data_IF_804265797268
#
_entry.id   IF_804265797268
#
_cell.length_a   1.000
_cell.length_b   1.000
_cell.length_c   1.000
_cell.angle_alpha   90.00
_cell.angle_beta   90.00
_cell.angle_gamma   90.00
#
_symmetry.space_group_name_H-M   'P 1'
#
loop_
_entity.id
_entity.type
_entity.pdbx_description
1 polymer ?
#
# COMPACT_ATOMS: atom_id res chain seq x y z
N UNK A 1 -1.93 -14.99 -34.33
CA UNK A 1 -0.98 -13.99 -33.93
C UNK A 1 -0.63 -13.81 -32.53
N UNK A 2 -1.53 -14.00 -31.60
CA UNK A 2 -1.76 -13.53 -30.23
C UNK A 2 -0.46 -14.34 -29.49
N UNK A 3 -0.38 -16.00 -29.68
CA UNK A 3 0.19 -16.40 -28.70
C UNK A 3 2.12 -16.02 -29.18
N UNK A 4 2.57 -15.26 -29.77
CA UNK A 4 3.81 -14.98 -30.31
C UNK A 4 4.64 -13.78 -29.13
N UNK A 5 3.40 -12.82 -28.76
CA UNK A 5 3.80 -11.53 -28.00
C UNK A 5 3.71 -12.26 -26.47
N UNK A 6 3.36 -13.20 -26.10
CA UNK A 6 3.31 -13.30 -24.42
C UNK A 6 4.66 -14.18 -24.37
N UNK A 7 5.21 -14.84 -24.97
CA UNK A 7 6.36 -15.35 -24.86
C UNK A 7 7.50 -14.25 -25.02
N UNK A 8 7.29 -13.75 -25.86
CA UNK A 8 8.23 -12.12 -26.25
C UNK A 8 8.32 -11.20 -25.08
N UNK A 9 7.32 -10.95 -24.35
CA UNK A 9 7.02 -10.62 -23.01
C UNK A 9 7.75 -11.51 -21.87
N UNK A 10 7.81 -12.44 -21.33
CA UNK A 10 8.35 -13.21 -20.74
C UNK A 10 9.71 -13.04 -20.51
N UNK A 11 10.27 -13.21 -21.90
CA UNK A 11 11.38 -13.46 -22.49
C UNK A 11 12.34 -12.12 -21.91
N UNK A 12 11.81 -10.72 -22.10
CA UNK A 12 11.96 -9.62 -21.82
C UNK A 12 12.02 -9.66 -20.35
N UNK A 13 11.24 -9.83 -19.99
CA UNK A 13 11.02 -9.84 -18.70
C UNK A 13 12.05 -10.80 -17.56
N UNK A 14 12.12 -11.46 -17.88
CA UNK A 14 13.82 -12.53 -18.02
C UNK A 14 15.10 -11.57 -18.14
N UNK A 15 15.31 -11.64 -19.26
CA UNK A 15 16.24 -10.38 -19.47
C UNK A 15 16.49 -9.29 -18.48
N UNK A 16 15.41 -8.26 -17.86
CA UNK A 16 15.35 -7.60 -17.04
C UNK A 16 15.71 -7.85 -16.13
N UNK A 17 15.47 -8.86 -15.26
CA UNK A 17 15.50 -9.67 -14.41
C UNK A 17 17.58 -10.05 -13.87
N UNK A 18 17.76 -10.44 -15.14
CA UNK A 18 19.32 -10.36 -15.36
C UNK A 18 20.12 -9.31 -15.54
N UNK A 19 19.75 -8.24 -15.94
CA UNK A 19 20.24 -7.27 -16.31
C UNK A 19 20.43 -6.09 -14.87
N UNK A 20 18.96 -6.56 -14.17
CA UNK A 20 19.21 -5.71 -12.54
C UNK A 20 19.62 -6.13 -11.66
N UNK A 21 20.30 -7.10 -11.74
CA UNK A 21 21.24 -7.78 -10.72
C UNK A 21 22.47 -6.31 -10.06
N UNK A 22 21.94 -6.24 -9.05
CA UNK A 22 23.31 -5.12 -8.14
C UNK A 22 23.08 -3.97 -8.94
N UNK A 23 21.79 -3.68 -9.31
CA UNK A 23 21.42 -2.33 -9.79
C UNK A 23 21.16 -1.48 -8.34
N UNK A 24 21.10 -0.33 -8.57
CA UNK A 24 20.94 0.70 -6.89
C UNK A 24 19.78 1.42 -7.27
N UNK A 25 19.11 1.41 -6.84
CA UNK A 25 17.58 2.39 -6.45
C UNK A 25 17.84 3.26 -5.18
N UNK A 26 17.44 4.71 -5.30
CA UNK A 26 17.25 5.31 -4.73
C UNK A 26 15.57 5.51 -3.70
N UNK A 27 15.36 5.62 -2.88
CA UNK A 27 13.99 5.54 -2.27
C UNK A 27 14.06 6.95 -1.23
N UNK A 28 12.79 7.43 -1.29
CA UNK A 28 12.74 8.81 -0.95
C UNK A 28 10.93 8.79 -0.19
N UNK A 29 11.49 9.01 0.91
CA UNK A 29 10.44 9.09 1.79
C UNK A 29 9.51 10.38 2.48
N UNK A 30 8.77 10.87 2.81
CA UNK A 30 8.33 12.23 3.21
C UNK A 30 9.03 12.26 4.89
N UNK A 31 9.23 13.10 5.44
CA UNK A 31 9.38 13.30 6.88
C UNK A 31 8.13 13.17 7.67
N UNK A 32 6.67 13.14 7.00
CA UNK A 32 5.86 13.51 8.10
C UNK A 32 4.91 12.25 7.38
N UNK A 33 3.98 11.73 8.26
CA UNK A 33 2.82 11.23 7.80
C UNK A 33 1.64 12.17 7.90
N UNK A 34 0.73 11.90 6.75
CA UNK A 34 -0.72 12.77 6.74
C UNK A 34 -1.72 11.39 7.84
N UNK A 35 -2.23 12.12 8.67
CA UNK A 35 -2.92 11.24 9.49
C UNK A 35 -4.62 12.30 8.94
N UNK A 36 -5.21 11.06 8.70
CA UNK A 36 -6.97 11.55 8.71
C UNK A 36 -7.85 10.75 9.27
N UNK A 37 -8.67 11.56 9.89
CA UNK A 37 -9.89 10.53 10.22
C UNK A 37 -10.91 10.98 9.37
N UNK A 38 -11.26 9.90 9.10
CA UNK A 38 -12.39 9.80 8.20
C UNK A 38 -13.38 9.15 8.75
N UNK A 39 -13.26 8.97 10.09
CA UNK A 39 -14.66 8.09 11.02
C UNK A 39 -16.38 8.87 10.64
N UNK A 40 -16.84 8.42 10.16
CA UNK A 40 -18.41 8.90 10.17
C UNK A 40 -19.03 9.36 11.24
N UNK A 41 -18.71 8.74 12.55
CA UNK A 41 -18.84 8.77 13.95
C UNK A 41 -18.21 10.07 14.81
N UNK A 42 -17.12 10.17 14.09
CA UNK A 42 -16.76 11.63 14.42
C UNK A 42 -16.74 12.64 14.07
N UNK A 43 -17.63 12.88 13.27
CA UNK A 43 -18.53 14.05 12.78
C UNK A 43 -18.71 14.63 13.98
N UNK A 44 -18.55 15.71 14.36
CA UNK A 44 -19.64 17.07 15.21
C UNK A 44 -20.50 17.13 15.05
N UNK A 45 -21.47 16.31 14.94
CA UNK A 45 -22.60 17.03 15.08
C UNK A 45 -23.59 18.24 15.86
N UNK A 46 -22.21 18.34 16.86
CA UNK A 46 -22.87 19.04 18.13
C UNK A 46 -21.32 20.07 18.23
N UNK A 47 -20.66 20.88 16.90
CA UNK A 47 -20.12 21.73 17.35
C UNK A 47 -20.85 22.48 16.09
N UNK A 48 -20.77 24.13 16.53
CA UNK A 48 -21.34 25.14 15.84
C UNK A 48 -20.11 25.56 14.47
N UNK A 49 -20.47 24.33 13.45
CA UNK A 49 -19.60 24.36 12.56
C UNK A 49 -19.57 25.35 11.63
N UNK A 50 -20.21 26.76 11.99
CA UNK A 50 -20.32 27.29 11.20
C UNK A 50 -19.64 28.55 11.08
N UNK A 51 -18.91 28.27 12.28
CA UNK A 51 -17.87 29.30 12.71
C UNK A 51 -16.48 28.85 12.37
N UNK A 52 -16.26 27.89 12.56
CA UNK A 52 -15.01 27.32 11.93
C UNK A 52 -14.68 26.84 10.26
N UNK A 53 -13.20 27.61 10.17
CA UNK A 53 -12.83 27.30 8.50
C UNK A 53 -12.43 25.83 8.61
N UNK A 54 -12.11 25.45 7.44
CA UNK A 54 -11.98 24.11 7.02
C UNK A 54 -10.90 23.54 7.59
N UNK A 55 -9.55 24.28 7.47
CA UNK A 55 -8.51 23.60 8.37
C UNK A 55 -8.79 23.10 9.69
N UNK A 56 -9.64 24.21 10.55
CA UNK A 56 -9.71 24.02 12.32
C UNK A 56 -10.79 23.48 12.26
N UNK A 57 -12.16 23.02 11.15
CA UNK A 57 -12.66 21.70 11.31
C UNK A 57 -11.80 20.71 11.26
N UNK A 58 -10.80 19.94 9.82
CA UNK A 58 -10.49 19.17 10.03
C UNK A 58 -9.20 18.94 11.11
N UNK A 59 -9.07 19.80 11.62
CA UNK A 59 -7.99 19.67 12.58
C UNK A 59 -8.53 19.25 14.12
N UNK A 60 -10.01 19.71 14.15
CA UNK A 60 -11.01 19.10 15.35
C UNK A 60 -10.79 17.56 15.11
N UNK A 61 -11.56 17.37 13.86
CA UNK A 61 -11.71 16.17 13.09
C UNK A 61 -10.62 15.35 13.93
N UNK A 62 -9.16 15.19 13.04
CA UNK A 62 -8.31 14.29 13.11
C UNK A 62 -7.55 14.67 14.96
N UNK A 63 -8.21 15.61 15.80
CA UNK A 63 -7.66 15.26 17.22
C UNK A 63 -8.59 14.12 17.76
N UNK A 64 -9.28 13.99 17.44
CA UNK A 64 -10.43 12.45 17.67
C UNK A 64 -9.82 11.26 16.79
N UNK A 65 -8.66 11.20 16.36
CA UNK A 65 -8.08 9.57 16.23
C UNK A 65 -7.63 8.77 17.17
N UNK A 66 -8.17 7.50 17.55
CA UNK A 66 -8.07 7.04 18.23
C UNK A 66 -6.79 5.92 18.47
N UNK A 67 -6.45 5.69 17.61
CA UNK A 67 -5.12 4.58 16.68
C UNK A 67 -3.94 5.22 16.12
N UNK A 68 -4.43 6.42 14.95
CA UNK A 68 -3.14 7.16 14.31
C UNK A 68 -2.57 7.93 15.45
N UNK A 69 -3.00 8.89 16.14
CA UNK A 69 -2.36 9.67 17.21
C UNK A 69 -0.63 8.71 17.78
N UNK A 70 -1.18 7.69 17.95
CA UNK A 70 0.24 7.08 18.91
C UNK A 70 0.76 6.82 18.36
N UNK A 71 0.85 6.92 16.97
CA UNK A 71 2.16 6.20 15.94
C UNK A 71 2.83 7.17 16.07
N UNK A 72 3.81 6.70 16.37
CA UNK A 72 5.18 7.69 15.34
C UNK A 72 5.45 7.67 14.45
N UNK A 73 5.82 8.34 13.76
CA UNK A 73 5.81 8.59 12.49
C UNK A 73 7.75 8.19 12.25
N UNK A 74 8.41 8.88 12.89
CA UNK A 74 9.64 8.68 12.61
C UNK A 74 9.97 6.84 12.44
N UNK A 75 9.28 6.30 13.15
CA UNK A 75 9.35 4.91 13.48
C UNK A 75 8.74 3.96 12.42
N UNK A 76 7.61 4.23 12.02
CA UNK A 76 6.37 4.25 11.21
C UNK A 76 6.90 4.03 9.84
N UNK A 77 7.75 5.30 9.30
CA UNK A 77 8.83 5.25 7.81
C UNK A 77 9.91 4.61 8.29
N UNK A 78 10.71 4.83 9.43
CA UNK A 78 11.73 3.80 9.49
C UNK A 78 12.03 2.48 9.39
N UNK A 79 10.94 1.91 9.56
CA UNK A 79 10.48 0.78 9.42
C UNK A 79 10.26 0.20 8.26
N UNK A 80 8.99 0.90 7.59
CA UNK A 80 8.50 1.05 5.90
C UNK A 80 10.04 0.89 5.61
N UNK A 81 11.46 1.76 5.40
CA UNK A 81 12.25 2.03 4.33
C UNK A 81 13.26 0.58 4.99
N UNK A 82 13.01 0.33 6.40
CA UNK A 82 14.01 -1.11 6.67
C UNK A 82 13.21 -1.79 5.69
N UNK A 83 12.20 -2.49 5.84
CA UNK A 83 11.74 -3.46 5.07
C UNK A 83 11.58 -3.57 3.74
N UNK A 84 11.79 -2.41 3.17
CA UNK A 84 12.02 -2.27 1.58
C UNK A 84 13.14 -2.49 1.14
N UNK A 85 14.01 -1.61 1.78
CA UNK A 85 15.35 -2.16 1.77
C UNK A 85 15.69 -3.67 1.56
N UNK A 86 15.05 -4.48 2.81
CA UNK A 86 15.89 -6.09 3.04
C UNK A 86 14.82 -6.64 1.60
N UNK A 87 13.71 -5.97 1.40
CA UNK A 87 12.92 -6.86 0.38
C UNK A 87 13.44 -6.71 -0.96
N UNK A 88 13.84 -5.61 -1.24
CA UNK A 88 15.00 -5.45 -2.41
C UNK A 88 16.44 -6.15 -2.77
N UNK A 89 16.43 -7.03 -1.70
CA UNK A 89 18.24 -7.84 -1.65
C UNK A 89 17.45 -8.98 -2.33
N UNK A 90 15.90 -9.53 -1.94
CA UNK A 90 15.60 -10.47 -2.73
C UNK A 90 15.46 -10.92 -4.41
N UNK A 91 15.50 -9.10 -4.49
CA UNK A 91 15.67 -9.19 -6.19
C UNK A 91 16.65 -8.71 -7.07
N UNK A 92 18.24 -9.38 -5.39
CA UNK A 92 19.71 -8.96 -6.37
C UNK A 92 19.63 -7.20 -6.67
N UNK A 93 18.69 -6.44 -6.02
CA UNK A 93 18.69 -4.90 -6.06
C UNK A 93 19.26 -4.21 -4.57
N UNK A 94 19.71 -3.27 -4.70
CA UNK A 94 20.56 -2.68 -3.74
C UNK A 94 19.81 -0.71 -2.97
N UNK A 95 19.35 -0.84 -1.97
CA UNK A 95 19.16 0.72 -1.37
C UNK A 95 20.30 1.59 -1.92
N UNK A 96 20.56 2.72 -2.25
CA UNK A 96 20.97 3.62 -2.34
C UNK A 96 20.93 4.78 -1.51
N UNK A 97 21.35 5.05 -0.24
CA UNK A 97 21.31 5.86 0.86
C UNK A 97 22.01 7.31 0.21
N UNK A 98 20.78 8.37 -0.08
CA UNK A 98 21.58 9.99 -0.81
C UNK A 98 21.65 10.94 0.11
N UNK A 99 23.13 11.19 0.80
CA UNK A 99 23.88 12.60 1.27
C UNK A 99 23.24 13.68 0.63
N UNK A 100 23.25 13.81 -0.79
CA UNK A 100 23.30 15.24 -0.87
C UNK A 100 22.31 15.01 -2.23
N UNK A 101 21.10 15.37 -2.13
CA UNK A 101 20.31 16.44 -3.53
C UNK A 101 20.76 16.85 -4.76
N UNK A 102 22.06 17.12 -4.63
CA UNK A 102 22.77 17.73 -5.81
C UNK A 102 23.51 16.94 -6.74
N UNK A 103 23.84 16.03 -5.84
CA UNK A 103 24.65 15.10 -6.74
C UNK A 103 23.90 13.71 -7.56
N UNK A 104 23.48 13.88 -8.46
CA UNK A 104 23.49 12.44 -9.48
C UNK A 104 24.19 11.51 -9.55
N UNK A 105 24.36 10.34 -8.73
CA UNK A 105 25.16 9.33 -8.63
C UNK A 105 25.39 8.77 -10.22
N UNK A 106 26.72 8.67 -11.07
CA UNK A 106 27.02 8.30 -12.24
C UNK A 106 26.14 6.71 -12.47
N UNK A 107 25.76 6.09 -11.20
CA UNK A 107 25.55 4.84 -10.88
C UNK A 107 23.96 4.35 -10.96
N UNK A 108 23.15 5.46 -10.55
CA UNK A 108 21.84 5.08 -9.86
C UNK A 108 20.69 5.16 -11.33
N UNK A 109 20.13 3.64 -10.87
CA UNK A 109 19.22 3.21 -12.15
C UNK A 109 18.20 3.53 -11.99
N UNK A 110 17.65 3.26 -10.73
CA UNK A 110 16.32 3.92 -10.01
C UNK A 110 16.06 4.84 -9.42
N UNK A 111 14.82 5.56 -9.39
CA UNK A 111 14.41 6.40 -8.48
C UNK A 111 13.21 5.89 -7.90
N UNK A 112 13.07 5.57 -6.60
CA UNK A 112 11.78 5.73 -6.29
C UNK A 112 11.40 6.61 -5.08
N UNK A 113 10.23 8.01 -4.99
CA UNK A 113 10.03 9.00 -4.62
C UNK A 113 8.44 8.38 -3.80
N UNK A 114 8.45 8.20 -3.03
CA UNK A 114 7.09 7.88 -1.92
C UNK A 114 6.97 10.01 -1.87
N UNK A 115 6.28 10.12 -2.67
CA UNK A 115 5.76 11.70 -2.58
C UNK A 115 5.31 12.27 -1.36
N UNK A 116 3.89 10.98 -1.24
CA UNK A 116 2.78 11.31 -0.46
C UNK A 116 2.55 10.13 0.43
N UNK A 117 2.36 9.76 1.47
CA UNK A 117 2.04 9.25 2.37
C UNK A 117 0.58 9.77 3.00
N UNK A 118 -0.19 8.83 3.15
CA UNK A 118 -1.21 9.39 3.81
C UNK A 118 -1.95 8.27 4.39
N UNK A 119 -1.97 7.92 6.03
CA UNK A 119 -2.68 7.33 6.79
C UNK A 119 -4.29 7.44 7.42
N UNK A 120 -5.41 7.06 7.06
CA UNK A 120 -6.74 7.15 7.67
C UNK A 120 -7.31 6.60 8.36
N UNK A 121 -8.02 6.75 9.40
CA UNK A 121 -8.97 5.85 10.15
C UNK A 121 -9.97 5.76 9.94
N UNK A 122 -10.72 4.82 9.32
CA UNK A 122 -11.99 4.91 9.08
C UNK A 122 -12.66 3.91 9.83
N UNK A 123 -13.84 3.84 9.51
CA UNK A 123 -14.96 2.46 10.53
C UNK A 123 -15.85 1.88 9.24
N UNK A 124 -15.76 0.51 9.51
CA UNK A 124 -16.28 -0.52 8.07
C UNK A 124 -17.41 -0.88 9.48
N UNK A 125 -18.72 -1.93 8.97
CA UNK A 125 -19.31 -2.28 9.45
C UNK A 125 -19.39 -3.94 8.76
N UNK A 126 -18.75 -5.22 9.56
CA UNK A 126 -18.47 -6.37 9.36
C UNK A 126 -19.64 -7.20 9.53
N UNK A 127 -20.06 -7.85 8.62
CA UNK A 127 -21.69 -8.92 8.76
C UNK A 127 -21.20 -10.01 9.94
N UNK A 128 -21.78 -10.12 11.13
CA UNK A 128 -21.07 -11.22 11.70
C UNK A 128 -21.69 -13.00 11.21
N UNK A 129 -21.32 -13.69 11.62
CA UNK A 129 -21.41 -15.17 11.10
C UNK A 129 -22.32 -15.81 12.28
N UNK A 130 -23.24 -14.96 13.17
CA UNK A 130 -24.53 -15.55 13.93
C UNK A 130 -25.22 -15.00 13.50
N UNK A 131 -26.45 -15.88 13.48
CA UNK A 131 -27.48 -15.70 13.11
C UNK A 131 -28.74 -15.41 14.29
N UNK A 132 -29.34 -14.80 14.81
CA UNK A 132 -30.65 -15.05 15.35
C UNK A 132 -32.19 -14.98 14.79
N UNK A 133 -32.73 -15.72 14.85
CA UNK A 133 -33.96 -15.88 14.13
C UNK A 133 -34.33 -15.39 12.27
N UNK A 134 -33.28 -15.86 11.87
CA UNK A 134 -33.03 -15.78 10.02
C UNK A 134 -31.92 -14.04 10.04
N UNK A 135 -32.08 -13.01 11.05
CA UNK A 135 -30.93 -11.86 10.98
C UNK A 135 -29.73 -11.72 11.56
N UNK A 136 -28.86 -11.59 10.77
CA UNK A 136 -27.69 -11.42 10.88
C UNK A 136 -27.22 -9.68 11.52
N UNK A 137 -26.37 -10.02 12.17
CA UNK A 137 -26.10 -8.56 12.67
C UNK A 137 -24.55 -7.91 12.24
N UNK A 138 -24.79 -6.65 12.44
CA UNK A 138 -23.58 -5.77 11.70
C UNK A 138 -22.70 -5.22 13.04
N UNK A 139 -21.48 -5.57 12.82
CA UNK A 139 -20.44 -5.22 13.89
C UNK A 139 -19.84 -3.85 13.55
N UNK A 140 -19.71 -3.02 14.07
CA UNK A 140 -18.69 -2.00 13.58
C UNK A 140 -17.02 -2.30 14.01
N UNK A 141 -16.29 -2.26 13.29
CA UNK A 141 -15.12 -2.33 13.23
C UNK A 141 -13.94 -0.87 12.78
N UNK A 142 -12.78 -1.15 12.70
CA UNK A 142 -11.98 0.04 12.69
C UNK A 142 -11.27 -0.62 11.68
N UNK A 143 -11.14 0.13 10.06
CA UNK A 143 -10.47 0.43 9.30
C UNK A 143 -9.22 1.40 9.20
N UNK A 144 -7.54 1.04 9.37
CA UNK A 144 -6.53 1.72 8.48
C UNK A 144 -6.19 1.59 7.41
N UNK A 145 -6.31 2.79 6.73
CA UNK A 145 -6.19 2.69 4.99
C UNK A 145 -4.92 3.56 5.26
N UNK A 146 -3.94 2.81 4.19
CA UNK A 146 -2.58 3.77 3.76
C UNK A 146 -2.80 3.89 2.66
N UNK A 147 -2.93 5.38 1.96
CA UNK A 147 -2.94 5.66 0.77
C UNK A 147 -1.13 6.47 -0.25
N UNK A 148 -1.12 5.75 -1.00
CA UNK A 148 0.22 5.90 -0.84
C UNK A 148 0.53 6.49 -2.95
N UNK A 149 1.43 7.89 -2.97
CA UNK A 149 1.82 8.23 -4.23
C UNK A 149 3.19 8.44 -4.32
N UNK A 150 3.52 7.59 -5.55
CA UNK A 150 4.61 7.60 -6.23
C UNK A 150 4.91 8.19 -6.99
N UNK A 151 6.55 8.98 -7.36
CA UNK A 151 7.13 9.38 -8.55
C UNK A 151 8.19 8.21 -8.86
N UNK A 152 7.95 7.47 -9.70
CA UNK A 152 9.18 6.10 -10.54
C UNK A 152 9.56 6.61 -11.62
N UNK A 153 11.13 7.14 -11.07
CA UNK A 153 11.94 7.15 -12.15
C UNK A 153 13.11 6.66 -12.86
N UNK A 154 12.61 6.43 -14.24
CA UNK A 154 13.89 5.49 -14.94
C UNK A 154 14.65 6.29 -16.23
N UNK A 155 16.07 6.37 -16.27
CA UNK A 155 16.65 7.00 -17.28
C UNK A 155 16.00 8.81 -17.03
N UNK A 156 15.05 9.00 -18.33
CA UNK A 156 14.51 10.33 -18.63
C UNK A 156 13.15 9.96 -18.58
N UNK A 157 12.55 9.23 -17.59
CA UNK A 157 10.91 9.10 -17.47
C UNK A 157 10.59 9.26 -16.60
N UNK A 158 9.38 9.47 -15.66
CA UNK A 158 8.79 9.52 -14.43
C UNK A 158 7.73 9.43 -14.88
N UNK A 159 6.87 8.29 -14.43
CA UNK A 159 5.32 8.08 -14.27
C UNK A 159 4.84 8.81 -12.36
N UNK A 160 3.87 9.28 -12.42
CA UNK A 160 3.15 9.08 -10.98
C UNK A 160 2.22 7.77 -11.02
N UNK A 161 1.88 7.24 -9.65
CA UNK A 161 1.62 6.11 -9.70
C UNK A 161 1.12 6.53 -7.57
N UNK A 162 -0.27 5.52 -7.75
CA UNK A 162 -1.10 5.52 -6.67
C UNK A 162 -1.35 3.53 -6.00
N UNK A 163 -1.22 3.74 -4.74
CA UNK A 163 -2.07 2.58 -4.09
C UNK A 163 -2.63 2.63 -2.95
N UNK A 164 -3.10 1.99 -3.06
CA UNK A 164 -3.93 1.60 -1.44
C UNK A 164 -3.88 0.29 -0.68
N UNK A 165 -3.92 0.33 0.70
CA UNK A 165 -3.43 -0.97 1.24
C UNK A 165 -4.66 -0.60 2.64
N UNK A 166 -5.86 -1.77 2.75
CA UNK A 166 -5.90 -1.69 4.20
C UNK A 166 -5.71 -2.27 5.55
N UNK A 167 -5.68 -2.16 6.31
CA UNK A 167 -5.83 -3.33 7.99
C UNK A 167 -6.88 -2.92 8.09
N UNK A 168 -7.42 -3.95 8.81
CA UNK A 168 -8.88 -3.99 9.14
C UNK A 168 -9.03 -4.88 11.04
N UNK A 169 -9.49 -4.51 11.61
CA UNK A 169 -10.32 -4.94 12.64
C UNK A 169 -11.05 -6.12 11.76
N UNK A 170 -10.94 -7.60 12.54
CA UNK A 170 -11.26 -8.55 12.16
C UNK A 170 -12.20 -9.29 12.84
N UNK A 171 -13.52 -10.04 12.91
CA UNK A 171 -13.93 -10.61 13.98
C UNK A 171 -13.20 -12.22 13.92
N UNK A 172 -13.31 -12.09 15.36
CA UNK A 172 -12.47 -13.35 15.88
C UNK A 172 -13.37 -14.89 15.93
N UNK A 173 -14.56 -14.48 16.82
CA UNK A 173 -15.36 -15.75 16.78
C UNK A 173 -16.99 -14.61 17.73
N UNK A 174 -18.01 -14.89 17.05
CA UNK A 174 -19.05 -14.79 18.02
C UNK A 174 -20.24 -15.92 18.17
N UNK A 175 -21.01 -16.05 19.41
CA UNK A 175 -21.71 -16.44 20.49
C UNK A 175 -22.62 -15.93 20.80
N UNK A 176 -23.07 -16.63 20.92
CA UNK A 176 -24.84 -16.52 22.13
C UNK A 176 -24.63 -16.33 23.75
N UNK A 177 -24.95 -15.59 23.77
CA UNK A 177 -25.18 -15.79 25.44
C UNK A 177 -26.18 -15.22 25.77
N UNK A 178 -26.88 -15.11 27.40
CA UNK A 178 -28.54 -14.98 27.92
C UNK A 178 -27.87 -13.66 28.77
N UNK A 179 -28.94 -12.31 28.49
CA UNK A 179 -28.85 -10.98 28.74
C UNK A 179 -29.28 -11.78 30.49
N UNK A 180 -29.42 -10.72 31.52
CA UNK A 180 -30.08 -10.28 32.34
C UNK A 180 -31.91 -10.66 32.88
N UNK A 181 -32.22 -10.75 31.49
CA UNK A 181 -33.29 -10.54 31.24
C UNK A 181 -34.05 -11.74 30.34
N UNK A 182 -32.93 -12.85 30.01
CA UNK A 182 -33.16 -13.83 29.79
C UNK A 182 -33.16 -14.16 28.43
N UNK A 183 -32.80 -12.79 27.31
CA UNK A 183 -32.84 -12.75 25.85
C UNK A 183 -31.57 -12.95 25.30
N UNK A 184 -31.83 -13.58 23.89
CA UNK A 184 -30.47 -14.17 23.58
C UNK A 184 -30.05 -12.92 22.90
N UNK A 185 -28.27 -12.83 23.15
CA UNK A 185 -27.99 -11.69 22.89
C UNK A 185 -26.44 -12.45 22.14
N UNK A 186 -26.27 -11.48 20.98
CA UNK A 186 -25.29 -12.10 19.62
C UNK A 186 -23.79 -11.13 20.63
N UNK A 187 -22.95 -11.83 20.95
CA UNK A 187 -21.52 -11.57 21.55
C UNK A 187 -20.58 -11.95 19.98
N UNK A 188 -19.72 -10.42 20.40
CA UNK A 188 -18.58 -10.81 19.10
C UNK A 188 -17.38 -10.56 20.08
N UNK A 189 -16.11 -11.38 19.56
CA UNK A 189 -14.86 -11.34 19.88
C UNK A 189 -14.20 -10.68 18.70
N UNK A 190 -13.50 -9.43 18.55
CA UNK A 190 -13.02 -8.70 17.41
C UNK A 190 -11.59 -8.78 17.86
N UNK A 191 -10.77 -9.01 17.08
CA UNK A 191 -9.10 -8.63 16.82
C UNK A 191 -9.11 -6.98 16.73
N UNK A 192 -8.43 -6.27 17.76
CA UNK A 192 -8.35 -5.09 17.31
C UNK A 192 -6.72 -4.42 16.85
N UNK A 193 -7.07 -3.57 16.19
CA UNK A 193 -6.43 -3.50 15.82
C UNK A 193 -5.12 -2.64 17.20
N UNK A 194 -3.65 -3.03 16.89
CA UNK A 194 -2.91 -2.61 17.98
C UNK A 194 -1.60 -1.50 17.33
N UNK A 195 -1.16 -1.24 18.21
CA UNK A 195 0.37 -0.23 17.90
C UNK A 195 1.25 -0.82 17.12
N UNK A 196 1.32 -2.21 18.19
CA UNK A 196 2.31 -3.03 17.16
C UNK A 196 2.18 -3.30 15.80
N UNK A 197 1.17 -3.62 15.87
CA UNK A 197 0.27 -4.60 14.30
C UNK A 197 0.40 -3.28 13.35
N UNK A 198 0.29 -1.96 13.65
CA UNK A 198 0.57 -1.05 12.83
C UNK A 198 1.88 -0.78 12.24
N UNK A 199 3.13 -1.07 13.42
CA UNK A 199 4.13 -1.52 12.79
C UNK A 199 4.30 -2.36 11.89
N UNK A 200 3.95 -3.65 12.59
CA UNK A 200 3.77 -4.99 11.37
C UNK A 200 3.10 -4.54 9.56
N UNK A 201 2.11 -3.68 9.88
CA UNK A 201 1.80 -2.99 8.77
C UNK A 201 2.74 -2.47 8.21
N UNK A 202 4.01 -1.36 8.84
CA UNK A 202 4.39 -0.49 7.75
C UNK A 202 5.66 -1.69 7.12
N UNK A 203 6.21 -2.83 7.98
CA UNK A 203 6.87 -3.92 7.45
C UNK A 203 6.12 -4.53 6.10
N UNK A 204 5.35 -4.84 6.07
CA UNK A 204 4.58 -5.53 4.55
C UNK A 204 3.96 -4.07 3.51
N UNK A 205 4.13 -2.97 4.24
CA UNK A 205 3.96 -1.73 3.10
C UNK A 205 4.79 -1.42 2.53
N UNK A 206 6.61 -1.95 3.56
CA UNK A 206 8.20 -1.41 2.62
C UNK A 206 8.28 -2.90 1.64
N UNK A 207 7.76 -4.28 2.34
CA UNK A 207 7.59 -5.02 0.60
C UNK A 207 6.91 -4.99 -0.24
N UNK A 208 5.92 -4.72 0.20
CA UNK A 208 4.82 -4.66 -1.02
C UNK A 208 5.26 -3.84 -1.87
N UNK A 209 5.58 -2.11 -1.61
CA UNK A 209 6.36 -1.11 -1.88
C UNK A 209 7.60 -1.61 -3.29
N UNK A 210 8.82 -2.44 -2.15
CA UNK A 210 10.03 -2.63 -3.29
C UNK A 210 9.44 -3.93 -4.20
N UNK A 211 8.54 -4.92 -4.24
CA UNK A 211 8.11 -5.68 -5.00
C UNK A 211 7.34 -5.04 -6.13
N UNK A 212 6.54 -4.15 -6.22
CA UNK A 212 5.57 -2.81 -6.87
C UNK A 212 6.72 -2.45 -8.04
N UNK A 213 7.80 -1.55 -7.12
CA UNK A 213 8.57 -0.78 -7.96
C UNK A 213 9.35 -1.86 -8.90
N UNK A 214 9.64 -2.96 -8.39
CA UNK A 214 10.35 -3.71 -9.24
C UNK A 214 9.32 -4.35 -10.28
N UNK A 215 8.36 -4.43 -10.21
CA UNK A 215 7.67 -4.93 -11.28
C UNK A 215 7.67 -4.09 -12.22
N UNK A 216 7.09 -2.67 -11.77
CA UNK A 216 6.83 -1.62 -12.63
C UNK A 216 8.02 -1.06 -13.85
N UNK A 217 9.22 -1.57 -13.20
CA UNK A 217 10.06 -1.52 -13.95
C UNK A 217 10.89 -2.17 -15.12
N UNK A 218 10.59 -3.63 -14.59
CA UNK A 218 10.54 -4.65 -15.33
C UNK A 218 9.42 -4.13 -16.23
N UNK A 219 8.26 -3.97 -16.23
CA UNK A 219 7.19 -3.48 -17.27
C UNK A 219 7.48 -3.00 -18.31
N UNK A 220 7.98 -1.85 -17.58
CA UNK A 220 8.29 -0.55 -18.44
C UNK A 220 9.35 -0.86 -19.55
N UNK A 221 10.79 -1.82 -18.71
CA UNK A 221 11.60 -2.46 -19.87
C UNK A 221 10.85 -3.10 -20.99
N UNK A 222 9.94 -3.90 -20.71
CA UNK A 222 9.71 -5.22 -21.74
C UNK A 222 8.89 -4.02 -22.98
N UNK A 223 8.09 -3.08 -22.14
CA UNK A 223 7.02 -1.98 -23.83
C UNK A 223 8.52 -1.43 -24.09
N UNK A 224 9.43 -0.76 -23.55
CA UNK A 224 10.57 -0.82 -24.43
C UNK A 224 11.05 -1.56 -25.22
N UNK A 225 11.26 -2.51 -24.92
CA UNK A 225 11.88 -3.61 -25.87
C UNK A 225 11.02 -4.15 -27.16
N UNK A 226 9.61 -4.04 -26.78
CA UNK A 226 8.81 -4.73 -27.63
C UNK A 226 8.68 -3.72 -28.47
N UNK A 227 8.53 -2.32 -28.44
CA UNK A 227 8.34 -0.77 -28.90
C UNK A 227 9.88 -1.03 -30.07
N UNK A 228 10.33 -1.20 -29.61
CA UNK A 228 11.79 -1.43 -30.65
C UNK A 228 11.87 -1.95 -31.71
N UNK A 229 11.09 -3.63 -31.47
CA UNK A 229 11.02 -5.00 -32.39
C UNK A 229 9.56 -4.92 -33.07
N UNK A 230 8.59 -3.50 -32.86
CA UNK A 230 7.75 -3.10 -33.69
C UNK A 230 6.32 -4.24 -33.20
N UNK A 231 6.61 -4.51 -31.98
CA UNK A 231 5.78 -5.89 -31.12
C UNK A 231 4.45 -5.35 -30.41
N UNK A 232 3.44 -5.90 -30.72
CA UNK A 232 2.34 -4.98 -29.34
C UNK A 232 2.40 -5.70 -27.80
N UNK A 233 2.24 -4.32 -27.67
CA UNK A 233 2.34 -4.43 -25.85
C UNK A 233 0.75 -4.62 -25.67
N UNK A 234 0.36 -6.34 -25.09
CA UNK A 234 -1.05 -6.14 -24.20
C UNK A 234 -1.04 -5.48 -22.82
N UNK A 235 -1.87 -4.39 -22.69
CA UNK A 235 -2.20 -3.72 -21.51
C UNK A 235 -3.25 -3.93 -21.03
N UNK A 236 -3.59 -5.44 -21.42
CA UNK A 236 -4.64 -6.06 -20.37
C UNK A 236 -3.66 -7.03 -19.32
N UNK A 237 -2.23 -7.12 -19.67
CA UNK A 237 -1.85 -8.12 -18.83
C UNK A 237 -0.26 -7.19 -17.98
N UNK A 238 -0.51 -7.43 -16.98
CA UNK A 238 0.82 -6.94 -16.11
C UNK A 238 2.10 -8.54 -15.89
N UNK A 239 3.38 -8.00 -15.98
CA UNK A 239 4.02 -9.11 -15.15
C UNK A 239 4.29 -9.03 -14.22
N UNK A 240 4.40 -9.79 -13.03
CA UNK A 240 5.20 -9.79 -12.01
C UNK A 240 6.35 -10.50 -11.88
N UNK A 241 7.37 -10.44 -11.08
CA UNK A 241 8.39 -11.49 -10.60
C UNK A 241 8.42 -11.69 -9.04
N UNK A 242 8.29 -13.74 -9.16
CA UNK A 242 8.27 -13.82 -8.02
C UNK A 242 10.17 -14.08 -7.55
N UNK A 243 10.66 -13.92 -6.49
CA UNK A 243 12.01 -13.30 -6.21
C UNK A 243 12.33 -14.75 -6.07
N UNK A 244 11.28 -15.82 -5.05
CA UNK A 244 11.97 -16.90 -4.31
C UNK A 244 11.40 -18.48 -5.20
N UNK A 245 10.70 -18.00 -6.16
CA UNK A 245 10.17 -19.36 -7.00
C UNK A 245 11.18 -19.06 -8.24
N UNK A 246 11.78 -17.55 -8.58
CA UNK A 246 12.28 -17.42 -9.87
C UNK A 246 11.24 -17.51 -10.78
N UNK A 247 10.19 -16.83 -10.74
CA UNK A 247 9.25 -17.15 -11.58
C UNK A 247 8.14 -15.79 -12.51
N UNK A 248 8.10 -15.77 -13.07
CA UNK A 248 7.17 -14.12 -14.15
C UNK A 248 6.32 -14.94 -14.14
N UNK A 249 4.59 -14.55 -13.55
CA UNK A 249 3.69 -14.46 -14.07
C UNK A 249 2.76 -13.32 -14.34
N UNK A 250 1.74 -13.54 -15.16
CA UNK A 250 0.80 -12.56 -15.61
C UNK A 250 -0.32 -12.54 -14.26
N UNK A 251 -0.92 -10.90 -14.33
CA UNK A 251 -1.56 -10.32 -13.49
C UNK A 251 -2.71 -9.81 -13.91
N UNK A 252 -3.80 -9.58 -14.02
CA UNK A 252 -4.47 -8.45 -13.97
C UNK A 252 -4.66 -7.24 -13.29
N UNK A 253 -4.04 -7.36 -11.80
CA UNK A 253 -4.23 -6.74 -11.03
C UNK A 253 -2.87 -5.76 -11.05
N UNK A 254 -3.04 -5.01 -11.41
CA UNK A 254 -2.10 -3.71 -11.33
C UNK A 254 -2.27 -3.01 -9.81
N UNK A 255 -1.64 -3.13 -9.10
CA UNK A 255 -1.23 -2.31 -7.34
C UNK A 255 -0.66 -1.09 -7.78
N UNK A 256 -0.27 -0.68 -8.50
CA UNK A 256 0.28 0.49 -8.81
C UNK A 256 -0.44 1.29 -9.40
N UNK A 257 -1.75 2.04 -9.45
CA UNK A 257 -2.59 2.93 -10.47
C UNK A 257 -1.61 4.33 -11.16
N UNK A 258 -1.65 3.73 -12.51
CA UNK A 258 -1.19 5.49 -12.79
C UNK A 258 -2.08 6.52 -13.29
N UNK A 259 -1.52 7.51 -12.39
CA UNK A 259 -2.06 8.56 -12.16
C UNK A 259 -1.86 9.91 -13.16
N UNK A 260 -2.95 10.16 -15.20
CA UNK A 260 -2.47 10.77 -15.87
C UNK A 260 -2.87 12.50 -15.64
#
# INVERSE_FOLDING_TARGET
MILSSCASQKKFAYDFVKKSKGAKVAFYVPNELKKTNLRIDCNPQNVDLVVLDDEELQDTINSRLRILNKIDDEIFLNVMIMSFEEALKDYDVNLQYWENENTTPDSLHWVVDLSHIEIQELVNYQLTNCEIEGNYEFVKTTTVNVASWFELLNDNNSSFLFTEQNYDEYINDCYYSKDSLNNLVVNVDLHHISIDGLYDFAVMLGKLYAGYSFDYFMNDYVRKELKKRDLEYSEDTYLRYDPYEMYIYYTRNDKLVEIN
#
